data_IF_975660202819
#
_entry.id   IF_975660202819
#
_cell.length_a   1.000
_cell.length_b   1.000
_cell.length_c   1.000
_cell.angle_alpha   90.00
_cell.angle_beta   90.00
_cell.angle_gamma   90.00
#
_symmetry.space_group_name_H-M   'P 1'
#
loop_
_entity.id
_entity.type
_entity.pdbx_description
1 polymer ?
#
# COMPACT_ATOMS: atom_id res chain seq x y z
N UNK A 1 -2.27 13.91 16.31
CA UNK A 1 -2.13 13.67 14.70
C UNK A 1 -2.11 12.03 15.28
N UNK A 2 -0.70 11.99 15.61
CA UNK A 2 -0.52 10.37 15.35
C UNK A 2 -1.03 9.37 16.59
N UNK A 3 -1.39 9.94 17.56
CA UNK A 3 -2.59 9.29 18.60
C UNK A 3 -4.04 9.04 18.22
N UNK A 4 -4.40 10.50 17.42
CA UNK A 4 -5.58 10.25 17.00
C UNK A 4 -5.91 9.18 16.04
N UNK A 5 -5.31 9.17 15.07
CA UNK A 5 -5.08 7.81 14.39
C UNK A 5 -5.17 6.69 14.85
N UNK A 6 -3.87 6.57 15.04
CA UNK A 6 -3.96 5.12 16.47
C UNK A 6 -5.26 4.94 17.58
N UNK A 7 -6.18 5.76 17.72
CA UNK A 7 -7.37 5.22 18.58
C UNK A 7 -8.46 5.32 17.44
N UNK A 8 -8.69 4.79 16.46
CA UNK A 8 -9.92 4.89 15.63
C UNK A 8 -9.56 3.50 15.21
N UNK A 9 -10.96 2.26 15.61
CA UNK A 9 -10.54 0.86 14.95
C UNK A 9 -10.51 0.64 13.62
N UNK A 10 -9.71 0.05 13.05
CA UNK A 10 -9.58 0.29 11.47
C UNK A 10 -10.89 -0.36 10.73
N UNK A 11 -11.84 -1.17 11.74
CA UNK A 11 -13.15 -1.19 10.99
C UNK A 11 -14.08 -0.39 10.98
N UNK A 12 -14.24 0.05 11.74
CA UNK A 12 -14.80 1.83 11.60
C UNK A 12 -14.47 3.05 10.75
N UNK A 13 -13.30 2.82 10.55
CA UNK A 13 -12.13 3.81 9.71
C UNK A 13 -12.32 3.97 8.63
N UNK A 14 -12.97 3.47 7.37
CA UNK A 14 -13.74 3.41 6.38
C UNK A 14 -14.90 3.96 6.69
N UNK A 15 -15.52 3.84 7.55
CA UNK A 15 -16.88 4.89 7.31
C UNK A 15 -16.61 6.49 7.34
N UNK A 16 -15.35 6.41 8.37
CA UNK A 16 -15.05 8.13 8.37
C UNK A 16 -14.69 8.69 7.40
N UNK A 17 -13.85 7.82 6.61
CA UNK A 17 -13.51 8.02 5.44
C UNK A 17 -13.64 8.40 4.14
N UNK A 18 -15.19 7.57 3.81
CA UNK A 18 -16.46 7.44 2.58
C UNK A 18 -17.07 9.83 2.75
N UNK A 19 -17.65 9.95 3.92
CA UNK A 19 -17.93 11.25 4.18
C UNK A 19 -17.11 12.33 3.49
N UNK A 20 -15.39 12.25 4.63
CA UNK A 20 -14.77 13.04 4.14
C UNK A 20 -14.23 12.92 2.51
N UNK A 21 -13.69 11.62 2.23
CA UNK A 21 -13.84 11.47 0.76
C UNK A 21 -14.80 12.39 -0.10
N UNK A 22 -15.89 12.09 -0.08
CA UNK A 22 -17.56 12.84 -0.83
C UNK A 22 -17.22 14.16 -0.49
N UNK A 23 -16.56 15.03 0.41
CA UNK A 23 -16.36 16.25 0.48
C UNK A 23 -15.24 16.56 -0.04
N UNK A 24 -14.18 16.16 -0.09
CA UNK A 24 -12.95 16.36 -0.83
C UNK A 24 -13.50 16.27 -2.27
N UNK A 25 -14.02 15.34 -3.25
CA UNK A 25 -14.09 15.01 -4.25
C UNK A 25 -15.50 16.18 -4.34
N UNK A 26 -16.28 16.90 -3.71
CA UNK A 26 -17.53 17.95 -4.49
C UNK A 26 -16.58 19.39 -4.22
N UNK A 27 -15.28 19.49 -3.33
CA UNK A 27 -14.81 20.91 -3.35
C UNK A 27 -13.54 20.81 -4.31
N UNK A 28 -12.95 19.53 -4.63
CA UNK A 28 -12.00 20.08 -5.78
C UNK A 28 -12.86 19.14 -7.26
N UNK A 29 -14.00 19.21 -7.51
CA UNK A 29 -14.53 18.53 -8.77
C UNK A 29 -14.00 19.28 -9.74
N UNK A 30 -13.84 20.68 -9.65
CA UNK A 30 -13.20 21.28 -11.00
C UNK A 30 -11.67 20.61 -11.63
N UNK A 31 -11.04 20.35 -10.57
CA UNK A 31 -10.06 19.38 -10.85
C UNK A 31 -9.86 18.05 -11.34
N UNK A 32 -10.55 17.06 -10.47
CA UNK A 32 -10.99 15.75 -11.14
C UNK A 32 -11.55 15.79 -12.33
N UNK A 33 -12.23 16.50 -12.59
CA UNK A 33 -13.34 16.87 -14.03
C UNK A 33 -12.24 16.99 -15.26
N UNK A 34 -11.06 18.06 -15.24
CA UNK A 34 -10.12 18.37 -15.79
C UNK A 34 -9.32 17.30 -15.70
N UNK A 35 -8.88 17.04 -14.88
CA UNK A 35 -7.48 15.11 -14.47
C UNK A 35 -8.73 14.43 -15.63
N UNK A 36 -9.72 14.19 -15.45
CA UNK A 36 -10.68 13.46 -16.25
C UNK A 36 -10.39 13.38 -17.82
N UNK A 37 -10.62 14.87 -18.39
CA UNK A 37 -10.46 15.39 -19.37
C UNK A 37 -9.45 15.11 -20.23
N UNK A 38 -8.44 14.97 -19.24
CA UNK A 38 -6.86 14.82 -19.65
C UNK A 38 -6.69 13.30 -19.87
N UNK A 39 -7.43 11.97 -20.01
CA UNK A 39 -7.81 11.09 -19.91
C UNK A 39 -7.44 10.14 -18.55
N UNK A 40 -6.86 10.82 -17.43
CA UNK A 40 -6.53 10.64 -15.99
C UNK A 40 -7.57 9.49 -15.66
N UNK A 41 -7.70 8.26 -14.88
CA UNK A 41 -8.66 7.44 -14.56
C UNK A 41 -8.32 7.30 -12.95
N UNK A 42 -9.34 8.05 -12.35
CA UNK A 42 -9.84 7.77 -10.43
C UNK A 42 -10.16 6.64 -10.58
N UNK A 43 -9.46 6.47 -8.88
CA UNK A 43 -9.85 5.50 -8.43
C UNK A 43 -10.23 6.03 -6.53
N UNK A 44 -10.88 5.40 -6.38
CA UNK A 44 -11.92 5.83 -5.32
C UNK A 44 -11.61 5.38 -3.88
N UNK A 45 -10.84 3.75 -4.03
CA UNK A 45 -11.19 3.07 -3.27
C UNK A 45 -12.38 2.21 -3.09
N UNK A 46 -12.32 0.71 -2.82
CA UNK A 46 -12.93 -0.41 -2.99
C UNK A 46 -14.48 0.25 -2.88
N UNK A 47 -14.56 0.88 -2.03
CA UNK A 47 -16.11 1.48 -1.18
C UNK A 47 -16.07 3.04 -0.87
N UNK A 48 -15.47 3.80 -1.94
CA UNK A 48 -15.43 4.88 -1.79
C UNK A 48 -14.46 5.67 -0.51
N UNK A 49 -13.86 4.85 0.27
CA UNK A 49 -13.15 5.35 1.55
C UNK A 49 -11.92 6.06 0.79
N UNK A 50 -11.61 6.34 0.05
CA UNK A 50 -10.49 6.96 -0.92
C UNK A 50 -8.79 6.49 -0.40
N UNK A 51 -8.07 6.99 0.14
CA UNK A 51 -6.54 6.69 -0.17
C UNK A 51 -6.25 5.93 1.23
N UNK A 52 -6.55 6.52 2.01
CA UNK A 52 -6.40 6.35 3.27
C UNK A 52 -6.54 4.99 3.30
N UNK A 53 -8.10 4.13 3.03
CA UNK A 53 -8.15 2.83 3.05
C UNK A 53 -7.75 2.28 2.23
N UNK A 54 -7.49 2.89 1.04
CA UNK A 54 -6.48 1.72 -0.21
C UNK A 54 -5.25 1.96 0.83
N UNK A 55 -4.38 2.47 1.56
CA UNK A 55 -3.18 2.30 1.95
C UNK A 55 -3.38 0.81 3.06
N UNK A 56 -4.23 1.09 4.03
CA UNK A 56 -4.14 0.08 4.50
C UNK A 56 -4.44 -0.77 4.17
N UNK A 57 -5.75 -1.08 3.48
CA UNK A 57 -5.81 -2.66 2.88
C UNK A 57 -4.76 -3.50 1.77
N UNK A 58 -3.83 -2.20 1.24
CA UNK A 58 -3.25 -3.19 0.18
C UNK A 58 -1.94 -2.40 0.14
N UNK A 59 -1.74 -1.47 0.72
CA UNK A 59 -0.05 -0.86 1.13
C UNK A 59 0.36 -0.34 -0.21
N UNK A 60 -0.31 -0.51 -1.35
CA UNK A 60 0.30 -0.09 -2.79
C UNK A 60 -1.23 0.48 -3.99
N UNK A 61 -0.44 0.99 -4.99
CA UNK A 61 -1.43 1.55 -6.10
C UNK A 61 -2.70 2.56 -6.07
N UNK A 62 -1.94 3.59 -5.05
CA UNK A 62 -2.12 5.03 -4.64
C UNK A 62 -1.01 5.89 -5.87
N UNK A 63 -1.59 7.13 -5.45
CA UNK A 63 -1.36 8.60 -6.07
C UNK A 63 -1.51 9.58 -5.26
N UNK A 64 -0.14 10.34 -4.87
CA UNK A 64 -0.21 12.20 -3.58
C UNK A 64 0.08 12.33 -4.83
N UNK A 65 -0.51 13.31 -5.32
CA UNK A 65 -0.27 14.38 -5.94
C UNK A 65 0.39 15.52 -4.79
N UNK A 66 1.62 15.50 -5.84
CA UNK A 66 2.66 16.69 -5.48
C UNK A 66 2.98 18.01 -6.40
N UNK A 67 2.17 18.15 -7.28
CA UNK A 67 2.28 19.16 -8.47
C UNK A 67 2.20 18.59 -10.07
N UNK A 68 2.14 17.03 -10.16
CA UNK A 68 2.50 16.57 -11.58
C UNK A 68 1.26 16.71 -11.98
N UNK A 69 -0.10 16.22 -11.08
CA UNK A 69 -1.34 16.10 -12.08
C UNK A 69 -1.94 17.41 -12.49
N UNK A 70 -1.03 18.87 -12.15
CA UNK A 70 -1.86 19.58 -13.13
C UNK A 70 -1.07 19.86 -14.27
N UNK A 71 0.65 19.26 -14.04
CA UNK A 71 0.97 19.01 -15.75
C UNK A 71 0.60 18.29 -16.62
N UNK A 72 0.11 17.40 -16.05
CA UNK A 72 -1.42 16.73 -16.69
C UNK A 72 -2.25 17.28 -17.05
N UNK A 73 -2.90 18.08 -16.73
CA UNK A 73 -4.41 19.02 -16.83
C UNK A 73 -3.98 20.07 -17.95
N UNK A 74 -2.59 20.64 -17.41
CA UNK A 74 -2.04 21.36 -18.81
C UNK A 74 -1.61 21.37 -20.40
N UNK A 75 -1.47 19.40 -20.16
CA UNK A 75 -0.96 18.92 -21.27
C UNK A 75 0.61 18.85 -21.40
N UNK A 76 1.84 19.74 -20.25
CA UNK A 76 2.93 19.71 -20.56
C UNK A 76 3.33 18.15 -19.98
N UNK A 77 2.59 17.28 -19.43
CA UNK A 77 2.48 15.97 -19.59
C UNK A 77 1.75 15.18 -20.04
N UNK A 78 2.10 14.30 -21.29
CA UNK A 78 1.09 13.42 -22.13
C UNK A 78 0.62 12.88 -21.15
N UNK A 79 -0.23 11.95 -21.05
CA UNK A 79 -0.46 10.52 -20.38
C UNK A 79 -1.25 9.66 -21.67
N UNK A 80 -0.62 8.35 -21.14
CA UNK A 80 -1.35 6.98 -22.15
C UNK A 80 -1.96 6.41 -21.33
N UNK A 81 -3.30 6.30 -20.70
CA UNK A 81 -3.66 5.17 -20.15
C UNK A 81 -4.52 3.57 -21.06
N UNK A 82 -4.95 2.82 -20.07
CA UNK A 82 -5.74 1.85 -21.05
C UNK A 82 -4.81 0.56 -21.74
N UNK A 83 -3.96 0.65 -21.47
CA UNK A 83 -2.70 -0.43 -22.29
C UNK A 83 -2.02 -0.65 -21.20
N UNK A 84 -1.47 -1.68 -21.23
CA UNK A 84 0.25 -2.11 -20.49
C UNK A 84 1.51 -2.46 -21.57
N UNK A 85 2.29 -2.18 -20.75
CA UNK A 85 3.94 -1.91 -21.69
C UNK A 85 3.61 -3.88 -22.20
N UNK A 86 3.78 -4.33 -23.43
CA UNK A 86 4.27 -5.30 -23.96
C UNK A 86 5.95 -5.48 -23.64
N UNK A 87 6.14 -4.63 -24.15
CA UNK A 87 8.17 -4.72 -24.74
C UNK A 87 8.51 -3.11 -24.93
N UNK A 88 9.73 -3.35 -24.23
CA UNK A 88 10.78 -1.93 -25.04
C UNK A 88 11.24 -2.00 -26.33
N UNK A 89 11.50 -1.42 -27.26
CA UNK A 89 11.90 -1.51 -28.53
C UNK A 89 13.62 -0.44 -28.17
N UNK A 90 14.24 -0.40 -29.46
CA UNK A 90 15.25 0.17 -29.74
C UNK A 90 15.10 1.82 -29.25
N UNK A 91 14.06 2.41 -29.74
CA UNK A 91 13.35 3.29 -29.76
C UNK A 91 12.04 4.05 -28.81
N UNK A 92 11.94 2.95 -27.96
CA UNK A 92 10.61 2.95 -26.94
C UNK A 92 10.14 1.98 -26.56
N UNK A 93 8.56 2.10 -25.79
CA UNK A 93 7.61 1.60 -25.25
C UNK A 93 6.82 1.34 -26.08
N UNK A 94 6.79 -0.08 -26.50
CA UNK A 94 5.07 -0.78 -26.94
C UNK A 94 4.36 -1.34 -26.29
N UNK A 95 3.03 -1.21 -26.54
CA UNK A 95 2.34 -1.22 -25.54
C UNK A 95 1.15 -2.21 -26.51
N UNK A 96 0.44 -2.94 -25.46
CA UNK A 96 -0.08 -3.92 -25.65
C UNK A 96 -1.40 -3.89 -27.00
N UNK A 97 -1.94 -2.41 -27.26
CA UNK A 97 -2.69 -1.96 -27.92
C UNK A 97 -1.85 -1.31 -29.18
N UNK A 98 -0.77 -1.87 -29.31
CA UNK A 98 0.34 -1.93 -30.77
C UNK A 98 0.72 -0.46 -30.84
N UNK A 99 0.64 -0.18 -29.94
CA UNK A 99 1.06 1.85 -29.80
C UNK A 99 2.43 2.05 -29.74
N UNK A 100 3.37 2.18 -30.48
CA UNK A 100 4.92 2.65 -29.85
C UNK A 100 4.74 4.05 -29.38
N UNK A 101 5.37 4.42 -28.29
CA UNK A 101 5.90 5.54 -27.67
C UNK A 101 7.45 5.56 -27.84
N UNK A 102 8.01 6.85 -29.00
CA UNK A 102 9.29 7.18 -28.97
C UNK A 102 9.64 7.50 -27.63
N UNK A 103 10.80 7.10 -27.21
CA UNK A 103 11.76 7.61 -25.77
C UNK A 103 12.94 7.45 -25.50
N UNK A 104 13.67 8.45 -25.38
CA UNK A 104 15.26 8.37 -25.29
C UNK A 104 15.99 8.04 -24.06
N UNK A 105 14.74 7.74 -23.25
CA UNK A 105 14.93 7.56 -21.39
C UNK A 105 13.52 6.96 -20.97
N UNK A 106 13.65 5.59 -20.78
CA UNK A 106 12.46 5.10 -20.18
C UNK A 106 13.19 4.94 -18.23
N UNK A 107 11.97 5.33 -17.73
CA UNK A 107 11.44 5.21 -15.98
C UNK A 107 10.84 4.10 -15.42
N UNK A 108 11.31 3.21 -14.96
CA UNK A 108 10.79 1.93 -14.88
C UNK A 108 9.87 2.79 -13.00
N UNK A 109 8.71 3.38 -12.55
CA UNK A 109 8.07 4.08 -11.60
C UNK A 109 6.43 2.70 -11.35
N UNK A 110 7.01 1.64 -11.44
CA UNK A 110 6.24 0.31 -11.48
C UNK A 110 5.94 0.02 -10.00
N UNK A 111 6.53 0.91 -8.94
CA UNK A 111 6.56 0.53 -7.92
C UNK A 111 6.88 -0.25 -6.86
N UNK A 112 6.63 -0.74 -5.48
CA UNK A 112 7.54 -2.18 -4.80
C UNK A 112 7.00 -3.19 -5.02
N UNK A 113 7.49 -4.27 -5.15
CA UNK A 113 7.15 -5.82 -4.46
C UNK A 113 6.36 -5.56 -3.17
N UNK A 114 6.01 -7.17 -2.51
CA UNK A 114 5.70 -7.45 -1.25
C UNK A 114 6.80 -7.51 0.12
N UNK A 115 6.39 -7.53 0.91
CA UNK A 115 7.54 -7.10 2.20
C UNK A 115 7.95 -8.78 1.98
N UNK A 116 6.83 -9.79 1.39
CA UNK A 116 7.11 -10.84 1.54
C UNK A 116 8.00 -11.69 0.62
N UNK A 117 7.73 -11.00 -0.86
CA UNK A 117 8.94 -11.71 -1.85
C UNK A 117 10.10 -11.31 -1.48
N UNK A 118 10.51 -10.32 -0.67
CA UNK A 118 11.68 -9.41 -0.23
C UNK A 118 12.09 -11.05 1.18
N UNK A 119 11.39 -11.52 1.82
CA UNK A 119 11.59 -12.48 2.59
C UNK A 119 11.76 -13.48 1.69
N UNK A 120 11.78 -14.05 1.12
CA UNK A 120 11.38 -15.08 0.40
C UNK A 120 12.88 -15.11 -0.58
N UNK A 121 13.12 -14.36 -1.33
CA UNK A 121 14.67 -14.08 -2.30
C UNK A 121 15.92 -13.70 -1.20
N UNK A 122 15.46 -13.27 0.48
CA UNK A 122 16.75 -12.89 1.26
C UNK A 122 16.52 -13.56 2.04
N UNK A 123 15.81 -14.64 2.80
CA UNK A 123 15.92 -15.32 3.38
C UNK A 123 15.62 -17.24 3.26
N UNK A 124 14.12 -17.19 2.79
CA UNK A 124 13.85 -18.66 1.90
C UNK A 124 12.29 -18.40 2.18
N UNK A 125 11.77 -19.43 0.67
CA UNK A 125 10.79 -19.30 0.36
C UNK A 125 9.86 -20.28 1.80
N UNK A 126 10.21 -21.13 2.22
CA UNK A 126 9.62 -21.73 3.58
C UNK A 126 9.60 -20.75 4.43
N UNK A 127 10.26 -19.48 4.97
CA UNK A 127 10.33 -18.87 6.19
C UNK A 127 9.10 -17.48 5.36
N UNK A 128 8.85 -17.21 4.12
CA UNK A 128 8.21 -16.36 3.69
C UNK A 128 6.80 -16.82 4.13
N UNK A 129 6.96 -18.08 3.68
CA UNK A 129 5.21 -18.86 3.71
C UNK A 129 4.70 -19.34 5.13
N UNK A 130 6.14 -19.19 6.11
CA UNK A 130 5.56 -19.29 7.30
C UNK A 130 5.55 -18.05 7.76
N UNK A 131 5.79 -16.92 7.50
CA UNK A 131 5.46 -15.75 7.80
C UNK A 131 3.93 -15.35 7.03
N UNK A 132 3.35 -15.55 5.88
CA UNK A 132 2.57 -15.27 5.38
C UNK A 132 1.99 -13.71 5.37
N UNK A 133 1.24 -13.37 4.22
CA UNK A 133 1.05 -11.97 3.89
C UNK A 133 1.35 -10.92 4.89
N UNK A 134 2.06 -9.88 4.76
CA UNK A 134 2.90 -8.91 5.34
C UNK A 134 1.95 -7.59 4.82
N UNK A 135 1.16 -6.95 5.32
CA UNK A 135 0.54 -5.60 5.21
C UNK A 135 -1.28 -5.92 4.69
N UNK A 136 -1.91 -5.55 4.84
CA UNK A 136 -3.45 -5.54 4.75
C UNK A 136 -4.42 -6.47 6.41
N UNK A 137 -5.58 -5.78 6.14
CA UNK A 137 -6.55 -5.33 7.49
C UNK A 137 -7.34 -6.95 7.60
N UNK A 138 -7.19 -7.89 5.92
CA UNK A 138 -8.22 -8.91 6.07
C UNK A 138 -9.64 -8.41 5.66
N UNK A 139 -9.90 -6.84 4.75
CA UNK A 139 -11.28 -6.15 4.72
C UNK A 139 -12.15 -7.18 3.58
N UNK A 140 -11.59 -8.24 2.67
CA UNK A 140 -12.41 -9.15 1.60
C UNK A 140 -12.25 -7.87 0.34
N UNK A 141 -11.03 -7.07 0.56
CA UNK A 141 -11.19 -6.16 -0.43
C UNK A 141 -10.25 -6.37 -2.03
N UNK A 142 -10.21 -5.70 -2.86
CA UNK A 142 -8.97 -6.41 -3.93
C UNK A 142 -7.55 -6.09 -3.36
N UNK A 143 -7.27 -7.26 -3.48
CA UNK A 143 -5.48 -7.82 -2.94
C UNK A 143 -5.40 -7.44 -1.35
N UNK A 144 -6.87 -7.67 -0.91
CA UNK A 144 -7.01 -7.45 0.68
C UNK A 144 -7.88 -8.86 1.24
N UNK A 145 -6.76 -10.35 0.65
CA UNK A 145 -8.18 -11.06 1.38
C UNK A 145 -8.11 -11.38 2.19
N UNK A 146 -9.83 -11.99 3.17
CA UNK A 146 -9.93 -12.09 4.41
C UNK A 146 -9.52 -13.27 4.76
N UNK A 147 -9.27 -13.46 6.49
CA UNK A 147 -10.13 -13.30 7.33
C UNK A 147 -9.77 -11.81 7.71
N UNK A 148 -10.46 -11.29 8.40
CA UNK A 148 -10.44 -9.87 8.98
C UNK A 148 -9.01 -10.51 10.16
N UNK A 149 -8.26 -9.33 10.40
CA UNK A 149 -7.30 -9.27 11.32
C UNK A 149 -7.36 -8.24 12.39
N UNK A 150 -7.69 -7.13 12.33
CA UNK A 150 -8.26 -6.54 13.08
C UNK A 150 -6.81 -4.97 13.31
N UNK A 151 -5.72 -5.45 12.54
CA UNK A 151 -5.09 -5.14 12.82
C UNK A 151 -3.70 -5.23 11.50
N UNK A 152 -2.93 -4.76 10.85
CA UNK A 152 -1.67 -4.72 9.87
C UNK A 152 -1.03 -6.07 10.31
N UNK A 153 -0.83 -7.12 8.90
CA UNK A 153 -1.07 -8.60 9.15
C UNK A 153 0.83 -8.21 9.39
N UNK A 154 1.61 -8.93 10.15
CA UNK A 154 3.03 -9.09 10.62
C UNK A 154 3.66 -7.97 10.81
N UNK A 155 3.37 -6.20 10.63
CA UNK A 155 3.56 -5.45 10.54
C UNK A 155 4.09 -5.15 12.40
N UNK A 156 5.17 -4.52 12.90
CA UNK A 156 5.79 -4.33 14.17
C UNK A 156 5.43 -4.98 15.25
N UNK A 157 4.81 -6.33 14.47
CA UNK A 157 4.68 -7.59 15.97
C UNK A 157 5.33 -9.01 15.58
N UNK A 158 5.18 -9.98 16.71
CA UNK A 158 6.15 -11.46 16.18
C UNK A 158 5.11 -11.58 15.37
N UNK A 159 6.03 -12.54 14.65
CA UNK A 159 5.39 -13.37 13.25
C UNK A 159 5.37 -14.38 13.58
N UNK A 160 5.24 -15.75 13.08
CA UNK A 160 4.90 -16.96 12.80
C UNK A 160 6.45 -17.52 13.26
N UNK A 161 7.47 -16.88 12.20
CA UNK A 161 9.21 -17.22 12.13
C UNK A 161 9.53 -16.44 13.75
N UNK A 162 10.16 -17.06 14.17
CA UNK A 162 10.95 -17.21 15.51
C UNK A 162 12.03 -15.98 15.24
N UNK A 163 11.96 -15.19 15.81
CA UNK A 163 13.15 -13.75 15.38
C UNK A 163 12.61 -12.97 14.74
N UNK A 164 11.85 -12.82 13.85
CA UNK A 164 11.55 -12.16 12.28
C UNK A 164 10.23 -11.07 12.73
N UNK A 165 11.25 -10.11 12.47
CA UNK A 165 9.75 -8.22 12.43
C UNK A 165 9.78 -8.05 11.15
N UNK A 166 8.59 -7.52 10.57
CA UNK A 166 8.50 -6.35 9.68
C UNK A 166 8.33 -5.23 9.94
N UNK A 167 9.06 -4.04 9.72
CA UNK A 167 8.98 -2.47 9.80
C UNK A 167 8.99 -1.83 8.76
N UNK A 168 7.84 -1.20 8.84
CA UNK A 168 7.51 0.06 7.50
C UNK A 168 6.44 0.32 7.57
N UNK A 169 5.83 1.44 6.53
CA UNK A 169 4.77 1.96 6.34
C UNK A 169 5.25 3.98 6.11
N UNK A 170 4.64 4.49 6.32
CA UNK A 170 4.70 6.22 6.30
C UNK A 170 5.58 6.88 7.69
N UNK A 171 5.24 8.01 8.13
CA UNK A 171 6.27 8.51 8.61
C UNK A 171 5.30 8.54 10.23
N UNK A 172 3.79 8.76 10.39
CA UNK A 172 2.86 8.70 10.96
C UNK A 172 3.24 7.41 11.67
N UNK A 173 3.38 6.35 11.25
CA UNK A 173 3.36 4.52 11.67
C UNK A 173 4.43 4.17 12.12
N UNK A 174 5.79 4.97 11.74
CA UNK A 174 7.12 4.64 11.95
C UNK A 174 7.62 5.49 13.50
N UNK A 175 6.61 6.70 13.64
CA UNK A 175 6.81 7.42 14.91
C UNK A 175 6.10 6.43 16.01
N UNK A 176 4.49 6.10 15.77
CA UNK A 176 3.82 5.42 16.68
C UNK A 176 4.61 3.83 16.48
N UNK A 177 4.87 2.90 15.80
CA UNK A 177 5.38 1.68 16.17
C UNK A 177 6.77 1.55 16.09
N UNK A 178 7.85 2.04 15.70
CA UNK A 178 9.12 1.87 16.23
C UNK A 178 9.13 1.81 17.74
N UNK A 179 8.27 2.31 18.90
CA UNK A 179 8.46 2.65 19.87
C UNK A 179 8.28 0.93 20.69
N UNK A 180 7.44 0.80 20.43
CA UNK A 180 6.18 -0.50 20.73
C UNK A 180 7.29 -1.91 20.13
N UNK A 181 7.91 -1.62 18.95
CA UNK A 181 9.01 -2.60 18.31
C UNK A 181 10.21 -3.10 19.24
N UNK A 182 10.68 -1.76 19.40
CA UNK A 182 12.25 -1.63 20.02
C UNK A 182 11.58 -2.09 22.03
N UNK A 183 10.38 -1.65 22.22
CA UNK A 183 10.48 -2.29 23.42
C UNK A 183 10.35 -3.75 23.40
N UNK A 184 9.47 -4.64 22.50
CA UNK A 184 9.44 -5.81 22.47
C UNK A 184 10.32 -7.05 22.53
N UNK A 185 11.74 -6.09 21.57
CA UNK A 185 13.17 -6.56 21.58
C UNK A 185 13.94 -6.06 22.59
N UNK A 186 14.12 -5.20 22.98
CA UNK A 186 14.62 -4.63 24.39
C UNK A 186 14.18 -5.62 25.48
N UNK A 187 12.84 -6.65 25.58
CA UNK A 187 12.38 -7.07 27.04
C UNK A 187 12.94 -8.73 26.41
N UNK A 188 13.13 -9.19 25.05
CA UNK A 188 13.64 -10.21 24.93
C UNK A 188 15.18 -10.03 25.01
N UNK A 189 15.47 -9.13 24.63
CA UNK A 189 17.44 -9.07 25.12
C UNK A 189 17.42 -8.91 26.15
N UNK A 190 17.12 -8.52 27.16
CA UNK A 190 17.24 -8.79 28.49
C UNK A 190 16.46 -9.93 29.34
N UNK A 191 16.12 -10.77 28.90
CA UNK A 191 15.35 -12.33 29.32
C UNK A 191 14.13 -11.69 30.48
N UNK A 192 13.57 -10.59 29.82
CA UNK A 192 12.42 -10.31 30.48
C UNK A 192 10.52 -11.56 29.72
N UNK A 193 10.20 -12.33 29.76
CA UNK A 193 8.89 -12.72 29.31
C UNK A 193 8.02 -11.88 28.40
N UNK A 194 8.23 -12.04 26.74
CA UNK A 194 7.79 -11.78 25.89
C UNK A 194 5.96 -12.64 25.42
N UNK A 195 5.52 -13.03 26.26
CA UNK A 195 4.19 -13.90 25.91
C UNK A 195 3.58 -12.89 24.67
N UNK A 196 3.48 -13.87 23.43
CA UNK A 196 2.44 -13.57 21.95
C UNK A 196 0.82 -14.14 22.45
N UNK A 197 0.21 -13.51 22.52
CA UNK A 197 -1.07 -13.60 22.57
C UNK A 197 -1.76 -13.28 21.20
N UNK A 198 -2.84 -14.49 20.92
CA UNK A 198 -3.31 -14.18 19.98
C UNK A 198 -2.05 -13.92 18.53
N UNK A 199 -1.55 -14.97 17.93
CA UNK A 199 -0.51 -14.95 17.44
C UNK A 199 -1.19 -15.47 15.69
N UNK A 200 -1.39 -14.83 14.72
CA UNK A 200 -2.58 -14.75 13.75
C UNK A 200 -2.02 -16.42 13.11
N UNK A 201 -2.57 -16.72 12.64
CA UNK A 201 -2.92 -18.10 11.82
C UNK A 201 -2.54 -18.13 10.23
N UNK A 202 -1.70 -18.64 9.75
CA UNK A 202 -1.31 -17.98 8.31
C UNK A 202 -2.69 -18.48 6.64
N UNK A 203 -2.63 -17.79 6.80
CA UNK A 203 -4.51 -18.17 5.68
C UNK A 203 -3.82 -17.86 3.91
N UNK A 204 -2.44 -16.74 3.74
CA UNK A 204 -2.04 -16.70 2.91
C UNK A 204 -0.51 -16.72 2.58
N UNK A 205 0.22 -17.65 1.87
CA UNK A 205 1.59 -18.00 1.27
C UNK A 205 1.74 -16.88 0.66
N UNK A 206 3.34 -17.06 0.46
CA UNK A 206 4.09 -15.82 -0.75
C UNK A 206 4.01 -17.03 -2.15
#
# INVERSE_FOLDING_TARGET
>A
ADLTYASIPYRLMHEFQMPLQKEIKRRDTKFYDDLEKAGFMHDWGADGSGLTMKYLRRGSGYYIDVGASDLVIDGSIKLKAGSDVERLSENGVVLKDGAELPADLVVYATGYGSMNGWAAELISKEVADKVGKCWGLGSDTPKDPGPWEGEERNMWKPTQQQALWFHGGNLHQSRHYSQYLALQLKARKEGIPTPVYGLQEVYHKG
#
